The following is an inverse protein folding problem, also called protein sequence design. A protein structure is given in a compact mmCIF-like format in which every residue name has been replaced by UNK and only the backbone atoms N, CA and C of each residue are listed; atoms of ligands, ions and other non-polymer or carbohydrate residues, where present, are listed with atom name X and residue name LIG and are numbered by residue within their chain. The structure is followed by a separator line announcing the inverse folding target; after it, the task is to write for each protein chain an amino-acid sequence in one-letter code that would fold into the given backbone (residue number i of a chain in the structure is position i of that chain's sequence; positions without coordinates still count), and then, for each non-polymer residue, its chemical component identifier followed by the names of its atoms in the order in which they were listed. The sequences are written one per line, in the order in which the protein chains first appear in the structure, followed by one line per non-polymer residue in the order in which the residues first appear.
data_IF_038117949125
#
_entry.id   IF_038117949125
#
_cell.length_a   1.000
_cell.length_b   1.000
_cell.length_c   1.000
_cell.angle_alpha   90.00
_cell.angle_beta   90.00
_cell.angle_gamma   90.00
#
_symmetry.space_group_name_H-M   'P 1'
#
loop_
_entity.id
_entity.type
_entity.pdbx_description
1 polymer ?
#
# COMPACT_ATOMS: atom_id res chain seq x y z
N UNK A 1 -4.67 -34.42 -8.13
CA UNK A 1 -5.30 -32.95 -8.43
C UNK A 1 -3.91 -32.02 -8.48
N UNK A 2 -4.08 -31.40 -9.50
CA UNK A 2 -3.31 -30.22 -10.06
C UNK A 2 -3.30 -29.25 -8.79
N UNK A 3 -2.45 -28.36 -7.84
CA UNK A 3 -2.33 -27.38 -7.45
C UNK A 3 -3.24 -26.38 -8.04
N UNK A 4 -4.12 -25.31 -7.29
CA UNK A 4 -4.40 -24.19 -8.16
C UNK A 4 -3.41 -22.91 -7.70
N UNK A 5 -2.75 -22.49 -8.67
CA UNK A 5 -2.03 -21.30 -8.38
C UNK A 5 -3.02 -19.73 -8.45
N UNK A 6 -3.29 -18.94 -7.58
CA UNK A 6 -4.07 -18.12 -7.43
C UNK A 6 -3.12 -16.67 -6.88
N UNK A 7 -3.17 -15.70 -7.73
CA UNK A 7 -2.03 -14.37 -7.76
C UNK A 7 -3.57 -13.76 -7.00
N UNK A 8 -2.88 -12.72 -5.54
CA UNK A 8 -3.69 -11.79 -4.43
C UNK A 8 -2.48 -10.72 -4.81
N UNK A 9 -2.54 -10.28 -3.95
CA UNK A 9 -2.25 -8.91 -3.59
C UNK A 9 -0.21 -8.98 -3.59
N UNK A 10 0.07 -8.96 -4.55
CA UNK A 10 1.86 -8.60 -4.94
C UNK A 10 2.67 -7.35 -4.76
N UNK A 11 2.23 -6.90 -3.75
CA UNK A 11 2.60 -5.73 -3.36
C UNK A 11 4.11 -5.73 -3.17
N UNK A 12 4.49 -7.19 -2.10
CA UNK A 12 6.00 -7.21 -1.68
C UNK A 12 6.55 -8.21 -3.03
N UNK A 13 7.31 -7.18 -4.04
CA UNK A 13 8.15 -8.48 -4.74
C UNK A 13 9.20 -8.26 -3.52
N UNK A 14 9.77 -8.41 -2.49
CA UNK A 14 10.48 -8.27 -1.52
C UNK A 14 9.65 -8.36 -0.28
N UNK A 15 10.07 -9.30 0.62
CA UNK A 15 9.59 -10.71 0.05
C UNK A 15 8.33 -11.02 -0.33
N UNK A 16 7.93 -11.51 -1.56
CA UNK A 16 6.97 -12.38 -1.89
C UNK A 16 6.31 -13.54 -1.14
N UNK A 17 5.37 -13.09 -0.16
CA UNK A 17 4.33 -13.93 0.45
C UNK A 17 3.72 -14.71 -0.34
N UNK A 18 4.14 -16.41 0.35
CA UNK A 18 2.88 -17.25 -0.30
C UNK A 18 2.37 -18.30 0.86
N UNK A 19 1.22 -18.79 0.12
CA UNK A 19 0.36 -19.40 1.23
C UNK A 19 -0.12 -20.75 0.71
N UNK A 20 -0.07 -21.53 1.54
CA UNK A 20 -0.27 -23.13 0.96
C UNK A 20 -1.51 -23.58 1.62
N UNK A 21 -3.10 -24.01 1.11
CA UNK A 21 -4.36 -24.16 1.40
C UNK A 21 -4.32 -25.34 1.16
N UNK A 22 -4.67 -26.01 2.35
CA UNK A 22 -4.87 -27.26 2.13
C UNK A 22 -6.44 -27.50 2.06
N UNK A 23 -6.54 -28.74 1.06
CA UNK A 23 -8.16 -29.24 0.60
C UNK A 23 -9.03 -29.92 2.13
N UNK A 24 -7.88 -30.18 2.89
CA UNK A 24 -8.75 -31.03 4.17
C UNK A 24 -7.76 -30.58 5.47
N UNK A 25 -8.57 -30.22 7.01
CA UNK A 25 -7.31 -30.08 8.14
C UNK A 25 -6.17 -30.36 7.98
N UNK A 26 -5.14 -30.19 8.23
CA UNK A 26 -3.85 -30.39 8.46
C UNK A 26 -3.93 -30.25 10.16
N UNK A 27 -3.15 -31.09 10.54
CA UNK A 27 -2.12 -31.64 11.68
C UNK A 27 -1.02 -30.62 12.24
N UNK A 28 -0.79 -29.77 12.82
CA UNK A 28 0.31 -29.25 12.99
C UNK A 28 1.72 -29.46 12.48
N UNK A 29 2.23 -30.64 12.82
CA UNK A 29 3.40 -31.99 12.08
C UNK A 29 3.20 -32.41 11.14
N UNK A 30 2.08 -31.77 10.23
CA UNK A 30 1.80 -32.23 8.71
C UNK A 30 2.39 -30.63 8.27
N UNK A 31 1.59 -29.74 8.40
CA UNK A 31 1.81 -28.37 8.38
C UNK A 31 3.63 -27.47 8.65
N UNK A 32 3.95 -28.25 9.71
CA UNK A 32 5.68 -28.27 9.84
C UNK A 32 6.22 -28.95 8.94
N UNK A 33 5.74 -30.19 8.56
CA UNK A 33 6.83 -31.02 6.92
C UNK A 33 6.38 -30.31 6.11
N UNK A 34 5.51 -29.82 5.86
CA UNK A 34 5.18 -29.32 4.48
C UNK A 34 5.88 -27.93 4.25
N UNK A 35 6.63 -26.81 5.53
CA UNK A 35 6.87 -25.70 5.62
C UNK A 35 8.10 -26.35 5.26
N UNK A 36 8.87 -27.45 6.19
CA UNK A 36 10.77 -27.62 5.99
C UNK A 36 10.19 -27.84 4.13
N UNK A 37 9.78 -28.75 3.81
CA UNK A 37 9.68 -29.48 2.19
C UNK A 37 9.71 -28.26 1.18
N UNK A 38 9.20 -27.20 1.61
CA UNK A 38 9.19 -26.24 0.80
C UNK A 38 10.34 -25.53 0.88
N UNK A 39 10.79 -25.29 2.05
CA UNK A 39 12.26 -24.67 2.29
C UNK A 39 13.38 -25.32 1.53
N UNK A 40 13.15 -26.93 1.79
CA UNK A 40 14.43 -27.51 1.61
C UNK A 40 14.36 -27.42 -0.55
N UNK A 41 13.14 -27.56 -0.78
CA UNK A 41 12.90 -27.48 -2.20
C UNK A 41 13.66 -25.93 -2.50
N UNK A 42 13.20 -24.70 -2.07
CA UNK A 42 13.84 -23.71 -2.44
C UNK A 42 15.30 -23.72 -2.31
N UNK A 43 16.35 -23.99 -1.16
CA UNK A 43 17.62 -24.46 -1.16
C UNK A 43 17.98 -24.99 -2.51
N UNK A 44 17.45 -26.29 -2.42
CA UNK A 44 18.09 -27.04 -3.76
C UNK A 44 17.84 -26.37 -4.89
N UNK A 45 16.72 -25.52 -5.38
CA UNK A 45 16.42 -24.56 -6.05
C UNK A 45 17.59 -24.03 -6.73
N UNK A 46 17.84 -22.84 -5.48
CA UNK A 46 19.03 -22.22 -5.68
C UNK A 46 20.47 -22.72 -6.14
N UNK A 47 20.80 -23.99 -5.50
CA UNK A 47 21.89 -24.67 -5.81
C UNK A 47 22.02 -25.22 -6.87
N UNK A 48 20.88 -25.14 -8.06
CA UNK A 48 20.98 -25.92 -9.13
C UNK A 48 21.04 -25.25 -10.38
N UNK A 49 20.50 -23.62 -9.70
CA UNK A 49 20.63 -22.75 -10.54
C UNK A 49 20.91 -21.20 -10.10
N UNK A 50 22.04 -21.22 -9.52
CA UNK A 50 22.80 -19.54 -8.52
C UNK A 50 22.23 -18.51 -8.97
N UNK A 51 22.50 -18.43 -10.87
CA UNK A 51 22.67 -17.75 -11.59
C UNK A 51 21.30 -16.92 -11.32
N UNK A 52 20.24 -17.76 -11.41
CA UNK A 52 18.63 -17.21 -11.64
C UNK A 52 18.11 -16.96 -10.62
N UNK A 53 18.99 -17.39 -9.16
CA UNK A 53 18.69 -17.13 -7.97
C UNK A 53 19.14 -16.27 -6.97
N UNK A 54 20.15 -15.33 -7.76
CA UNK A 54 21.07 -14.41 -7.64
C UNK A 54 20.67 -13.20 -6.80
N UNK A 55 19.41 -12.91 -7.16
CA UNK A 55 18.42 -11.47 -6.23
C UNK A 55 17.74 -12.70 -5.22
N UNK A 56 17.55 -13.25 -5.25
CA UNK A 56 16.98 -13.96 -3.88
C UNK A 56 17.79 -14.17 -2.90
N UNK A 57 17.75 -13.05 -1.49
CA UNK A 57 19.10 -13.44 -0.95
C UNK A 57 18.24 -14.03 0.69
N UNK A 58 17.39 -13.99 0.38
CA UNK A 58 16.57 -14.64 2.02
C UNK A 58 15.07 -14.96 1.49
N UNK A 59 15.29 -16.06 1.73
CA UNK A 59 13.54 -16.90 2.19
C UNK A 59 13.72 -17.73 2.95
N UNK A 60 12.38 -18.38 3.29
CA UNK A 60 11.74 -18.97 4.47
C UNK A 60 10.63 -19.56 4.37
N UNK A 61 10.36 -20.39 5.30
CA UNK A 61 8.47 -21.40 5.58
C UNK A 61 8.53 -21.12 7.00
N UNK A 62 6.89 -21.40 7.10
CA UNK A 62 6.53 -21.44 8.31
C UNK A 62 5.12 -21.78 8.65
N UNK A 63 4.71 -21.86 9.80
CA UNK A 63 3.59 -22.06 9.92
C UNK A 63 2.72 -21.50 10.83
N UNK A 64 1.90 -20.40 10.71
CA UNK A 64 0.78 -19.48 11.29
C UNK A 64 0.55 -20.31 12.44
N UNK A 65 -0.13 -19.55 13.24
CA UNK A 65 -1.02 -19.79 14.80
C UNK A 65 -2.28 -20.42 14.18
N UNK A 66 -3.01 -20.59 12.97
CA UNK A 66 -3.98 -20.88 12.92
C UNK A 66 -3.82 -22.41 11.72
N UNK A 67 -2.36 -22.63 11.58
CA UNK A 67 -1.98 -23.67 10.80
C UNK A 67 -1.53 -23.79 9.35
N UNK A 68 -1.97 -22.50 9.23
CA UNK A 68 -1.40 -22.13 7.71
C UNK A 68 0.22 -22.35 7.16
N UNK A 69 0.38 -22.86 6.15
CA UNK A 69 1.46 -23.21 5.72
C UNK A 69 2.39 -21.86 5.07
N UNK A 70 2.74 -20.88 5.71
CA UNK A 70 3.19 -19.78 4.78
C UNK A 70 5.19 -19.85 4.60
N UNK A 71 4.63 -18.89 3.53
CA UNK A 71 6.69 -18.81 2.66
C UNK A 71 6.69 -17.64 2.55
N UNK A 72 7.97 -17.16 2.34
CA UNK A 72 8.81 -15.70 1.94
C UNK A 72 10.27 -15.90 1.06
N UNK A 73 9.71 -14.78 0.13
CA UNK A 73 11.60 -14.97 -0.63
C UNK A 73 11.81 -13.56 -1.48
N UNK A 74 12.66 -13.25 -1.21
CA UNK A 74 13.04 -11.56 -1.90
C UNK A 74 12.81 -11.12 -2.82
N UNK A 75 13.15 -12.50 -3.72
CA UNK A 75 13.18 -12.62 -5.13
C UNK A 75 12.83 -13.70 -6.03
N UNK A 76 11.33 -14.16 -5.28
CA UNK A 76 11.37 -15.54 -6.13
C UNK A 76 11.11 -15.51 -7.47
N UNK A 77 11.66 -16.65 -8.13
CA UNK A 77 12.19 -16.76 -9.83
C UNK A 77 10.52 -16.94 -10.52
N UNK A 78 9.94 -15.97 -11.20
CA UNK A 78 8.46 -16.40 -11.43
C UNK A 78 8.33 -18.20 -12.76
N UNK A 79 9.49 -18.15 -13.21
CA UNK A 79 9.63 -19.79 -13.71
C UNK A 79 9.68 -20.78 -12.64
N UNK A 80 9.93 -20.71 -11.50
CA UNK A 80 10.10 -21.25 -10.22
C UNK A 80 8.23 -21.30 -9.86
N UNK A 81 7.71 -21.08 -9.91
CA UNK A 81 6.15 -21.05 -9.21
C UNK A 81 5.47 -22.09 -9.89
N UNK A 82 5.69 -22.52 -11.35
CA UNK A 82 4.84 -23.81 -11.24
C UNK A 82 5.59 -24.80 -10.94
N UNK A 83 7.23 -25.09 -10.57
CA UNK A 83 8.02 -26.27 -10.58
C UNK A 83 7.75 -26.48 -9.07
N UNK A 84 7.62 -25.23 -8.17
CA UNK A 84 7.00 -25.54 -6.69
C UNK A 84 5.43 -26.12 -6.37
N UNK A 85 4.92 -25.92 -7.65
CA UNK A 85 3.74 -26.27 -7.84
C UNK A 85 3.37 -27.89 -7.95
N UNK A 86 4.39 -28.10 -8.79
CA UNK A 86 4.75 -29.82 -9.47
C UNK A 86 4.72 -30.36 -8.23
N UNK A 87 6.23 -30.06 -7.27
CA UNK A 87 6.79 -30.37 -5.95
C UNK A 87 5.73 -30.66 -5.34
N UNK A 88 4.96 -29.71 -5.04
CA UNK A 88 3.85 -30.05 -3.71
C UNK A 88 2.94 -30.53 -4.04
N UNK A 89 2.27 -30.77 -5.47
CA UNK A 89 1.59 -31.77 -6.01
C UNK A 89 1.91 -32.94 -6.01
N UNK A 90 2.97 -33.86 -5.79
CA UNK A 90 3.63 -34.83 -5.82
C UNK A 90 3.36 -35.12 -4.64
N UNK A 91 4.44 -34.52 -3.51
CA UNK A 91 4.62 -34.94 -2.03
C UNK A 91 3.68 -34.39 -1.19
N UNK A 92 2.98 -33.49 -1.63
CA UNK A 92 1.92 -32.73 -0.46
C UNK A 92 0.45 -32.64 -1.23
N UNK A 93 -0.17 -33.82 -1.55
CA UNK A 93 -1.52 -33.74 -2.33
C UNK A 93 -2.65 -33.49 -1.36
N UNK A 94 -2.49 -33.02 -0.19
CA UNK A 94 -2.91 -32.49 1.10
C UNK A 94 -3.46 -30.89 0.02
N UNK A 95 -1.85 -30.23 -0.20
CA UNK A 95 -2.53 -28.67 -0.75
C UNK A 95 -3.18 -28.79 -2.20
N UNK A 96 -4.61 -27.95 -1.89
CA UNK A 96 -5.07 -27.58 -3.29
C UNK A 96 -4.99 -26.30 -3.54
N UNK A 97 -4.59 -25.13 -2.61
CA UNK A 97 -4.09 -24.14 -3.47
C UNK A 97 -2.82 -23.47 -3.14
N UNK A 98 -2.24 -22.85 -4.17
CA UNK A 98 -0.27 -22.07 -3.91
C UNK A 98 -1.49 -20.25 -3.87
N UNK A 99 -1.64 -19.50 -3.20
CA UNK A 99 -1.46 -18.23 -3.29
C UNK A 99 -0.07 -18.13 -2.81
N UNK A 100 -0.38 -16.31 -4.16
CA UNK A 100 0.82 -15.86 -4.21
C UNK A 100 0.28 -14.28 -3.82
N UNK A 101 1.28 -13.77 -2.94
CA UNK A 101 0.69 -12.42 -2.23
C UNK A 101 0.24 -12.68 -0.71
N UNK A 102 -0.47 -11.11 -0.48
CA UNK A 102 -0.69 -11.13 0.71
C UNK A 102 -2.48 -11.63 0.41
N UNK A 103 -2.74 -12.05 1.35
CA UNK A 103 -4.41 -12.20 1.20
C UNK A 103 -5.33 -10.52 0.41
N UNK A 104 -5.97 -10.78 -0.33
CA UNK A 104 -7.05 -9.73 -0.64
C UNK A 104 -7.97 -9.38 0.28
N UNK A 105 -7.58 -8.93 1.36
CA UNK A 105 -8.63 -8.19 2.44
C UNK A 105 -9.80 -7.72 1.16
N UNK A 106 -11.10 -7.74 1.72
CA UNK A 106 -12.05 -7.33 0.76
C UNK A 106 -12.15 -5.91 0.16
N UNK A 107 -12.90 -5.47 -0.89
CA UNK A 107 -12.61 -4.10 -1.57
C UNK A 107 -12.23 -3.07 -0.94
N UNK A 108 -11.41 -2.78 -1.21
CA UNK A 108 -11.16 -1.15 -0.10
C UNK A 108 -12.48 -0.27 -0.38
N UNK A 109 -13.38 -0.24 0.45
CA UNK A 109 -14.62 0.94 0.44
C UNK A 109 -14.15 2.52 1.18
N UNK A 110 -15.16 3.10 0.73
CA UNK A 110 -14.62 4.51 1.41
C UNK A 110 -15.29 4.55 2.60
N UNK A 111 -16.36 3.59 2.92
CA UNK A 111 -16.89 3.56 4.05
C UNK A 111 -16.54 2.64 4.92
N UNK A 112 -15.12 2.54 4.63
CA UNK A 112 -13.80 1.53 5.53
C UNK A 112 -13.15 2.27 6.22
N UNK A 113 -13.15 3.48 6.07
CA UNK A 113 -12.12 4.36 5.99
C UNK A 113 -12.08 4.66 7.46
N UNK A 114 -10.51 3.99 8.12
CA UNK A 114 -10.32 4.36 9.32
C UNK A 114 -9.92 5.99 9.75
N UNK A 115 -11.07 6.37 10.18
CA UNK A 115 -10.66 8.16 10.84
C UNK A 115 -10.20 8.26 12.24
N UNK A 116 -9.09 9.21 12.05
CA UNK A 116 -8.33 10.00 13.32
C UNK A 116 -8.94 11.15 13.60
N UNK A 117 -9.36 11.25 15.11
CA UNK A 117 -9.54 12.47 15.59
C UNK A 117 -8.38 13.32 16.42
N UNK A 118 -7.96 14.55 15.54
CA UNK A 118 -7.83 15.81 16.11
C UNK A 118 -8.34 16.89 16.32
N UNK A 119 -7.61 17.05 17.79
CA UNK A 119 -8.37 18.04 18.83
C UNK A 119 -7.93 19.43 18.45
N UNK A 120 -8.82 20.20 18.51
CA UNK A 120 -8.95 21.79 18.42
C UNK A 120 -7.50 21.94 18.94
N UNK A 121 -6.64 23.04 18.41
CA UNK A 121 -5.51 23.19 18.86
C UNK A 121 -5.13 24.48 18.20
N UNK A 122 -3.42 25.04 18.44
CA UNK A 122 -2.95 26.10 17.78
C UNK A 122 -1.48 25.42 17.06
N UNK A 123 -1.71 25.62 15.86
CA UNK A 123 -0.35 25.07 15.28
C UNK A 123 0.37 26.20 14.25
N UNK A 124 1.40 25.93 14.33
CA UNK A 124 3.07 27.30 14.02
C UNK A 124 2.97 26.41 12.41
N UNK A 125 2.80 27.45 11.49
CA UNK A 125 3.45 27.37 9.89
C UNK A 125 3.79 28.22 9.23
N UNK A 126 5.15 27.94 9.38
CA UNK A 126 6.09 28.89 8.58
C UNK A 126 6.47 29.90 9.94
N UNK A 127 5.56 31.68 9.76
CA UNK A 127 5.76 32.74 11.10
C UNK A 127 4.56 32.53 11.19
N UNK A 128 3.60 31.76 11.02
CA UNK A 128 2.21 31.97 11.51
C UNK A 128 1.70 31.11 12.12
N UNK A 129 1.27 31.44 13.47
CA UNK A 129 0.16 30.56 14.15
C UNK A 129 -1.25 30.98 14.28
N UNK A 130 -1.87 29.29 13.57
CA UNK A 130 -3.25 29.45 13.07
C UNK A 130 -4.32 28.49 14.34
N UNK A 131 -5.21 29.01 14.54
CA UNK A 131 -6.29 28.24 15.39
C UNK A 131 -6.53 27.68 14.41
N UNK A 132 -6.93 25.77 14.41
CA UNK A 132 -7.19 24.73 14.01
C UNK A 132 -8.48 24.47 14.86
N UNK A 133 -9.18 24.05 14.25
CA UNK A 133 -10.77 23.68 14.80
C UNK A 133 -10.63 22.21 15.06
N UNK A 134 -10.92 20.80 15.50
CA UNK A 134 -11.42 19.67 15.82
C UNK A 134 -12.10 18.99 14.63
N UNK A 135 -11.26 18.28 14.19
CA UNK A 135 -11.56 17.33 12.78
C UNK A 135 -11.23 15.99 12.78
N UNK A 136 -11.52 15.71 12.00
CA UNK A 136 -11.66 13.81 11.08
C UNK A 136 -10.83 14.04 9.89
N UNK A 137 -9.91 13.25 10.45
CA UNK A 137 -9.23 12.75 8.85
C UNK A 137 -9.06 11.59 8.69
N UNK A 138 -8.70 11.00 7.39
CA UNK A 138 -8.60 9.40 7.10
C UNK A 138 -7.21 8.94 8.03
N UNK A 139 -6.81 8.11 8.79
CA UNK A 139 -5.87 7.44 9.15
C UNK A 139 -4.69 6.76 7.80
N UNK A 140 -5.33 6.37 6.92
CA UNK A 140 -4.03 6.17 6.01
C UNK A 140 -4.68 7.31 5.17
N UNK A 141 -3.45 7.35 3.43
CA UNK A 141 -3.90 7.86 2.15
C UNK A 141 -5.33 7.22 1.73
N UNK A 142 -6.00 7.88 0.39
CA UNK A 142 -6.73 7.25 0.11
C UNK A 142 -6.28 6.12 -0.90
N UNK A 143 -6.87 5.05 -0.75
CA UNK A 143 -6.10 3.56 -1.57
C UNK A 143 -6.51 3.40 -2.28
N UNK A 144 -5.90 2.59 -3.93
CA UNK A 144 -6.21 2.48 -4.72
C UNK A 144 -7.55 1.67 -4.94
N UNK A 145 -8.13 0.97 -4.10
CA UNK A 145 -9.26 0.22 -4.48
C UNK A 145 -10.33 1.50 -3.40
N UNK A 146 -9.93 2.11 -3.22
CA UNK A 146 -11.40 3.10 -2.65
C UNK A 146 -11.22 4.28 -3.96
N UNK A 147 -10.30 4.54 -4.46
CA UNK A 147 -10.26 5.25 -5.92
C UNK A 147 -11.06 4.76 -7.34
N UNK A 148 -10.79 3.48 -7.51
CA UNK A 148 -11.48 2.35 -7.72
C UNK A 148 -12.81 2.43 -8.58
N UNK A 149 -13.52 2.51 -6.79
CA UNK A 149 -15.16 2.61 -6.05
C UNK A 149 -15.36 3.91 -7.21
N UNK A 150 -14.52 5.14 -6.96
CA UNK A 150 -15.03 6.31 -7.56
C UNK A 150 -15.09 6.33 -8.91
N UNK A 151 -14.13 5.78 -9.37
CA UNK A 151 -14.36 5.48 -11.17
C UNK A 151 -14.98 4.81 -11.66
N UNK A 152 -15.40 3.51 -10.93
CA UNK A 152 -16.60 2.63 -11.68
C UNK A 152 -17.83 3.04 -11.04
N UNK A 153 -17.90 4.32 -9.79
CA UNK A 153 -18.81 5.05 -9.52
C UNK A 153 -19.58 6.42 -11.16
N UNK A 154 -18.22 6.46 -11.42
CA UNK A 154 -18.48 8.03 -12.13
C UNK A 154 -18.34 8.25 -13.80
N UNK A 155 -17.34 6.82 -13.86
CA UNK A 155 -16.71 6.64 -14.83
C UNK A 155 -15.51 7.74 -15.41
N UNK A 156 -15.31 8.68 -14.37
CA UNK A 156 -13.80 9.57 -14.39
C UNK A 156 -12.76 8.65 -14.78
N UNK A 157 -11.91 9.77 -15.85
CA UNK A 157 -10.54 9.11 -16.13
C UNK A 157 -9.61 10.16 -15.60
N UNK A 158 -8.94 9.71 -14.21
CA UNK A 158 -7.87 10.64 -13.86
C UNK A 158 -6.84 10.84 -14.93
N UNK A 159 -5.98 12.03 -15.07
CA UNK A 159 -5.27 12.83 -15.66
C UNK A 159 -3.93 11.79 -16.41
N UNK A 160 -3.21 10.97 -15.45
CA UNK A 160 -2.07 10.14 -15.88
C UNK A 160 -2.81 9.08 -16.54
N UNK A 161 -4.13 8.44 -16.39
CA UNK A 161 -4.56 7.62 -17.57
C UNK A 161 -5.08 8.02 -19.06
N UNK A 162 -5.28 9.16 -19.25
CA UNK A 162 -4.74 10.15 -20.11
C UNK A 162 -3.97 9.77 -21.11
N UNK A 163 -2.63 9.72 -20.79
CA UNK A 163 -1.19 9.11 -21.69
C UNK A 163 -0.88 8.03 -21.50
N UNK A 164 -0.95 7.73 -22.35
CA UNK A 164 -0.34 5.85 -22.88
C UNK A 164 1.33 6.17 -22.74
N UNK A 165 1.88 6.84 -22.62
CA UNK A 165 2.94 6.54 -22.87
C UNK A 165 4.06 6.68 -21.52
N UNK A 166 3.56 6.28 -20.30
CA UNK A 166 4.29 6.15 -18.80
C UNK A 166 2.78 5.63 -17.94
N UNK A 167 3.47 3.66 -18.27
CA UNK A 167 2.31 2.66 -17.26
C UNK A 167 2.15 2.89 -16.25
N UNK A 168 3.32 3.72 -15.48
CA UNK A 168 3.77 2.91 -13.77
C UNK A 168 2.81 3.89 -13.12
N UNK A 169 1.78 4.73 -13.75
CA UNK A 169 0.88 5.60 -12.49
C UNK A 169 0.10 5.65 -12.98
N UNK A 170 -0.44 4.52 -13.97
CA UNK A 170 -2.11 4.85 -14.01
C UNK A 170 -2.76 3.52 -13.04
N UNK A 171 -4.01 3.72 -13.13
CA UNK A 171 -4.74 2.58 -12.20
C UNK A 171 -4.65 1.70 -12.45
N UNK A 172 -4.38 0.96 -13.79
CA UNK A 172 -4.42 -0.64 -14.38
C UNK A 172 -2.85 -1.45 -14.01
N UNK A 173 -2.11 -0.05 -14.04
CA UNK A 173 -1.06 -0.70 -13.46
C UNK A 173 -1.09 -1.02 -11.42
N UNK A 174 -1.31 -0.08 -11.29
CA UNK A 174 -1.58 -0.95 -9.44
C UNK A 174 -2.47 -1.82 -9.47
N UNK A 175 -3.30 -1.77 -10.55
CA UNK A 175 -4.42 -3.20 -10.41
C UNK A 175 -2.91 -4.22 -11.20
N UNK A 176 -2.94 -4.59 -11.87
CA UNK A 176 -1.73 -5.41 -12.40
C UNK A 176 -0.58 -5.58 -10.91
N UNK A 177 -0.24 -4.70 -10.50
CA UNK A 177 0.98 -5.13 -9.90
C UNK A 177 0.26 -5.03 -7.80
N UNK A 178 -1.11 -5.01 -7.70
CA UNK A 178 -1.80 -4.84 -6.57
C UNK A 178 -3.18 -5.68 -6.12
N UNK A 179 -3.14 -6.36 -7.25
CA UNK A 179 -4.76 -6.66 -7.80
C UNK A 179 -6.09 -6.04 -7.47
N UNK A 180 -7.11 -6.34 -8.10
CA UNK A 180 -8.66 -5.51 -8.07
C UNK A 180 -9.23 -4.80 -7.35
N UNK A 181 -8.46 -4.38 -5.89
CA UNK A 181 -8.92 -3.55 -5.16
C UNK A 181 -7.96 -3.24 -3.64
N UNK A 182 -6.68 -2.82 -4.59
CA UNK A 182 -5.75 -2.55 -3.26
C UNK A 182 -6.16 -1.95 -2.17
N UNK A 183 -5.41 -2.41 -0.84
CA UNK A 183 -5.42 -1.31 -0.09
C UNK A 183 -4.31 -0.36 0.59
N UNK A 184 -3.56 -0.53 -0.49
CA UNK A 184 -2.40 0.18 -0.75
C UNK A 184 -2.83 2.03 -1.52
N UNK A 185 -1.79 2.68 -0.37
CA UNK A 185 -2.20 4.54 -0.58
C UNK A 185 -2.29 4.37 -2.17
N UNK A 186 -2.63 5.01 -2.46
CA UNK A 186 -2.64 5.89 -4.15
C UNK A 186 -1.73 6.70 -4.37
N UNK A 187 -0.81 6.38 -4.78
CA UNK A 187 0.14 7.52 -5.64
C UNK A 187 -0.06 7.86 -6.91
N UNK A 188 0.44 9.13 -7.19
CA UNK A 188 0.57 10.04 -8.96
C UNK A 188 -0.91 10.34 -9.21
N UNK A 189 -1.72 10.90 -8.23
CA UNK A 189 -2.61 11.52 -8.99
C UNK A 189 -2.52 13.11 -8.88
N UNK A 190 -3.30 13.57 -9.78
CA UNK A 190 -3.14 15.56 -9.76
C UNK A 190 -4.11 16.15 -8.77
N UNK A 191 -3.47 17.02 -8.57
CA UNK A 191 -4.70 18.02 -7.00
C UNK A 191 -6.49 17.86 -7.66
N UNK A 192 -6.47 18.26 -9.45
CA UNK A 192 -7.75 18.00 -9.44
C UNK A 192 -8.58 16.62 -9.24
N UNK A 193 -7.76 15.33 -9.82
CA UNK A 193 -8.16 14.46 -9.28
C UNK A 193 -8.86 13.99 -7.82
N UNK A 194 -7.89 14.46 -7.37
CA UNK A 194 -7.80 14.07 -5.65
C UNK A 194 -9.14 15.58 -5.33
N UNK A 195 -9.24 16.35 -5.64
CA UNK A 195 -10.76 17.59 -5.60
C UNK A 195 -11.97 16.72 -6.01
N UNK A 196 -11.56 15.84 -7.67
CA UNK A 196 -12.75 15.13 -7.85
C UNK A 196 -13.57 13.97 -7.20
N UNK A 197 -12.15 12.79 -6.45
CA UNK A 197 -12.77 12.05 -5.61
C UNK A 197 -13.37 12.51 -4.25
N UNK A 198 -12.82 13.78 -3.53
CA UNK A 198 -13.23 14.67 -1.98
C UNK A 198 -14.34 14.92 -2.69
N UNK A 199 -14.54 15.29 -3.87
CA UNK A 199 -16.47 15.67 -4.08
C UNK A 199 -17.54 14.79 -4.14
N UNK A 200 -16.67 13.64 -4.75
CA UNK A 200 -17.91 12.54 -5.08
C UNK A 200 -18.22 12.13 -3.71
N UNK A 201 -16.75 11.76 -2.84
CA UNK A 201 -17.22 11.21 -1.38
C UNK A 201 -17.95 11.90 -0.53
N UNK A 202 -17.94 13.16 -0.65
CA UNK A 202 -18.48 14.22 0.32
C UNK A 202 -17.80 14.43 1.18
N UNK A 203 -16.36 14.85 0.79
CA UNK A 203 -15.39 15.05 1.78
C UNK A 203 -14.25 16.03 0.88
N UNK A 204 -13.65 16.54 1.80
CA UNK A 204 -12.29 17.19 1.30
C UNK A 204 -10.61 16.94 1.33
N UNK A 205 -9.98 17.81 1.14
CA UNK A 205 -8.43 18.07 1.32
C UNK A 205 -8.34 18.91 2.57
N UNK A 206 -7.51 18.04 3.37
CA UNK A 206 -7.02 19.28 4.63
C UNK A 206 -6.66 20.56 4.04
N UNK A 207 -6.33 21.26 4.96
CA UNK A 207 -5.65 22.50 4.43
C UNK A 207 -3.94 22.28 4.70
N UNK A 208 -3.37 22.88 4.98
CA UNK A 208 -1.42 23.09 5.10
C UNK A 208 -1.82 22.69 6.99
N UNK A 209 -2.27 23.57 7.71
CA UNK A 209 -1.96 23.26 8.85
C UNK A 209 -3.16 22.44 9.45
N UNK A 210 -4.02 21.70 9.14
CA UNK A 210 -4.87 20.20 9.18
C UNK A 210 -3.99 19.71 9.48
N UNK A 211 -3.22 19.38 8.26
CA UNK A 211 -2.58 18.24 7.82
C UNK A 211 -1.20 18.07 9.07
N UNK A 212 -0.60 19.33 9.18
CA UNK A 212 0.69 19.06 10.13
C UNK A 212 -0.12 19.01 11.34
N UNK A 213 -1.44 19.28 11.62
CA UNK A 213 -1.88 19.15 13.04
C UNK A 213 -1.52 17.19 13.57
N UNK A 214 -2.59 17.22 12.51
CA UNK A 214 -2.56 16.10 12.53
C UNK A 214 -1.54 14.69 12.76
N UNK A 215 -0.47 15.19 12.10
CA UNK A 215 1.01 14.43 11.87
C UNK A 215 1.35 14.64 13.12
N UNK A 216 1.81 16.07 13.81
CA UNK A 216 1.51 16.38 15.24
C UNK A 216 1.10 15.29 15.95
N UNK A 217 -0.11 15.29 16.13
CA UNK A 217 -0.68 14.27 16.76
C UNK A 217 -1.07 13.37 17.03
N UNK A 218 -0.65 12.50 15.78
CA UNK A 218 -0.45 11.31 15.39
C UNK A 218 0.68 10.87 16.36
N UNK A 219 1.95 11.33 16.28
CA UNK A 219 3.29 11.23 16.61
C UNK A 219 3.12 11.49 17.88
N UNK A 220 2.53 12.31 18.72
CA UNK A 220 2.42 12.41 20.08
C UNK A 220 1.45 11.90 20.25
N UNK A 221 0.44 10.90 20.15
CA UNK A 221 -0.10 10.07 20.40
C UNK A 221 0.65 8.33 20.13
N UNK A 222 2.09 8.03 20.10
CA UNK A 222 2.83 7.33 19.67
C UNK A 222 2.32 6.67 18.77
N UNK A 223 1.45 6.87 17.73
CA UNK A 223 1.20 6.42 16.33
C UNK A 223 2.14 6.10 15.16
N UNK A 224 2.45 5.08 14.30
CA UNK A 224 3.79 4.99 13.68
C UNK A 224 2.35 5.01 12.22
N UNK A 225 3.19 5.31 11.22
CA UNK A 225 2.98 5.19 10.03
C UNK A 225 3.52 4.43 9.27
N UNK A 226 2.52 3.73 8.45
CA UNK A 226 3.03 2.46 7.60
C UNK A 226 3.41 3.38 6.21
N UNK A 227 2.66 4.25 5.64
CA UNK A 227 2.41 4.69 4.34
C UNK A 227 3.06 6.32 4.38
N UNK A 228 4.00 6.98 3.85
CA UNK A 228 4.88 7.90 3.88
C UNK A 228 3.93 9.08 2.51
N UNK A 229 4.87 9.68 2.25
CA UNK A 229 5.30 10.44 0.68
C UNK A 229 4.26 11.91 0.67
N UNK A 230 4.36 12.45 0.06
CA UNK A 230 3.54 13.87 -0.61
C UNK A 230 2.44 13.84 -0.24
N UNK A 231 1.44 14.84 0.96
CA UNK A 231 0.11 14.57 0.99
C UNK A 231 -0.28 15.60 0.20
N UNK A 232 -1.37 15.98 -0.90
CA UNK A 232 -2.09 17.04 -1.23
C UNK A 232 -2.66 17.84 0.10
N UNK A 233 -2.63 19.30 -0.04
CA UNK A 233 -3.32 20.13 0.25
C UNK A 233 -4.71 20.66 -0.10
N UNK A 234 -5.03 21.40 0.32
CA UNK A 234 -6.20 22.52 -0.29
C UNK A 234 -5.65 23.67 -0.29
N UNK A 235 -4.40 24.18 0.26
CA UNK A 235 -3.61 25.37 0.51
C UNK A 235 -3.00 25.60 -1.12
N UNK A 236 -3.40 26.77 -2.14
CA UNK A 236 -3.07 27.41 -2.86
C UNK A 236 -1.87 28.25 -1.97
N UNK A 237 -0.61 28.47 -2.87
CA UNK A 237 -0.33 28.97 -2.94
C UNK A 237 0.23 30.62 -3.37
N UNK A 238 0.42 29.90 -4.62
CA UNK A 238 -0.30 30.91 -5.85
C UNK A 238 -0.63 29.66 -7.12
N UNK A 239 -0.95 30.23 -8.68
CA UNK A 239 -1.33 29.90 -9.61
C UNK A 239 -1.43 28.76 -9.71
N UNK A 240 -2.11 27.49 -9.59
CA UNK A 240 -1.72 26.15 -10.14
C UNK A 240 -0.53 25.59 -8.55
N UNK A 241 -0.12 26.09 -7.60
CA UNK A 241 0.68 25.66 -7.21
C UNK A 241 0.35 25.26 -5.36
N UNK A 242 -0.10 24.39 -5.01
CA UNK A 242 -0.12 24.08 -3.55
C UNK A 242 0.92 23.26 -2.73
N UNK A 243 -0.03 23.44 -1.27
CA UNK A 243 1.28 22.64 -0.35
C UNK A 243 1.54 21.47 -0.40
N UNK A 244 2.28 20.55 -0.60
CA UNK A 244 2.03 19.20 0.23
C UNK A 244 2.81 19.23 1.34
N UNK A 245 2.65 17.53 2.08
CA UNK A 245 3.37 17.45 3.37
C UNK A 245 3.62 16.16 3.02
N UNK A 246 5.28 15.85 3.14
CA UNK A 246 5.70 15.03 3.19
C UNK A 246 5.78 14.18 4.35
N UNK A 247 4.61 13.19 4.45
CA UNK A 247 4.60 12.03 6.01
C UNK A 247 5.33 10.95 5.70
N UNK A 248 5.27 10.36 7.23
CA UNK A 248 5.26 10.72 8.27
C UNK A 248 6.45 11.83 8.94
N UNK A 249 5.96 12.66 9.34
CA UNK A 249 7.13 13.83 9.59
C UNK A 249 7.25 13.17 11.42
N UNK A 250 8.83 12.43 10.89
CA UNK A 250 9.43 12.03 11.37
C UNK A 250 9.95 12.53 12.70
N UNK A 251 9.26 12.72 14.75
CA UNK A 251 9.42 13.74 15.88
C UNK A 251 10.48 13.54 15.99
N UNK A 252 11.65 13.28 15.09
CA UNK A 252 13.01 13.53 15.93
C UNK A 252 13.64 14.74 16.52
N UNK A 253 13.22 15.50 16.17
CA UNK A 253 12.82 16.80 16.85
C UNK A 253 11.56 16.99 17.01
N UNK A 254 10.25 17.74 17.31
CA UNK A 254 9.36 18.73 17.41
C UNK A 254 10.54 20.29 16.99
N UNK A 255 11.50 20.16 17.10
CA UNK A 255 12.25 21.63 16.76
C UNK A 255 12.74 21.35 15.63
N UNK A 256 12.54 20.75 14.70
CA UNK A 256 13.39 20.62 13.30
C UNK A 256 12.33 21.42 12.45
N UNK A 257 12.74 22.54 11.24
CA UNK A 257 12.01 23.46 10.97
C UNK A 257 11.29 22.67 9.74
N UNK A 258 9.94 23.53 10.68
CA UNK A 258 8.45 22.51 9.56
C UNK A 258 8.74 22.58 7.97
N UNK A 259 9.85 23.63 7.42
CA UNK A 259 10.02 23.58 5.92
C UNK A 259 10.14 22.53 5.60
N UNK A 260 10.93 21.38 6.24
CA UNK A 260 11.66 20.56 5.48
C UNK A 260 10.61 19.47 5.18
N UNK A 261 9.24 19.57 5.53
CA UNK A 261 8.63 18.49 5.56
C UNK A 261 7.59 18.90 4.36
N UNK A 262 7.65 20.44 4.23
CA UNK A 262 6.57 21.43 3.45
C UNK A 262 6.76 21.48 2.36
N UNK A 263 6.23 20.69 1.00
CA UNK A 263 7.18 21.07 -0.13
C UNK A 263 6.02 22.39 -1.42
N UNK A 264 6.00 22.41 -2.26
CA UNK A 264 4.97 23.39 -3.34
C UNK A 264 4.98 22.23 -5.12
N UNK A 265 4.01 22.21 -5.10
CA UNK A 265 4.01 20.94 -5.97
C UNK A 265 2.62 22.32 -7.14
N UNK A 266 3.33 21.62 -8.35
CA UNK A 266 2.28 22.04 -9.36
C UNK A 266 0.94 21.27 -9.39
N UNK A 267 -0.12 21.60 -9.99
CA UNK A 267 -1.35 20.81 -9.26
C UNK A 267 -1.47 19.68 -10.61
N UNK A 268 -1.08 19.95 -11.47
CA UNK A 268 -0.22 18.69 -12.50
C UNK A 268 0.42 17.82 -12.77
N UNK A 269 1.64 18.05 -11.02
CA UNK A 269 2.52 17.24 -10.63
C UNK A 269 1.52 15.82 -10.26
N UNK A 270 2.13 14.94 -11.13
CA UNK A 270 1.55 13.35 -10.71
C UNK A 270 2.80 12.16 -11.05
N UNK A 271 4.10 12.56 -11.01
CA UNK A 271 4.88 11.44 -11.65
C UNK A 271 6.28 11.86 -10.58
N UNK A 272 7.04 10.90 -10.91
CA UNK A 272 8.46 10.71 -10.26
C UNK A 272 8.47 10.54 -8.37
N UNK A 273 9.73 10.61 -8.04
CA UNK A 273 10.07 10.71 -6.54
C UNK A 273 8.92 11.30 -5.95
N UNK A 274 7.89 12.57 -5.88
CA UNK A 274 7.68 13.23 -5.45
C UNK A 274 5.82 12.87 -5.98
N UNK A 275 5.58 11.64 -6.95
CA UNK A 275 4.83 11.29 -6.56
C UNK A 275 3.49 11.77 -5.50
N UNK A 276 2.34 12.39 -5.48
CA UNK A 276 2.16 12.98 -4.29
C UNK A 276 0.65 11.79 -4.20
N UNK A 277 0.12 11.09 -3.30
CA UNK A 277 -0.86 10.75 -2.74
C UNK A 277 -2.00 11.94 -1.62
N UNK A 278 -3.10 11.63 -1.02
CA UNK A 278 -3.77 12.31 -0.65
C UNK A 278 -4.45 11.75 0.59
N UNK A 279 -4.86 12.65 1.68
CA UNK A 279 -5.65 12.37 2.99
C UNK A 279 -7.01 13.17 2.51
N UNK A 280 -7.99 12.49 3.30
CA UNK A 280 -9.35 13.19 3.34
C UNK A 280 -9.88 13.36 4.63
N UNK A 281 -10.30 14.86 4.92
CA UNK A 281 -10.76 15.09 6.02
C UNK A 281 -12.96 15.50 5.95
N UNK A 282 -13.73 14.77 7.11
CA UNK A 282 -14.87 14.94 6.82
C UNK A 282 -15.58 16.50 6.75
N UNK A 283 -16.39 17.01 5.84
CA UNK A 283 -16.90 18.09 5.90
C UNK A 283 -18.12 18.38 7.06
#
# INVERSE_FOLDING_TARGET
MSIQIIYEDLVDWEPLQMRFIAGSDLTRSESEDIARLIKDWMDRAAEADPELWEMAKEWGAGVEADGTVTAACEFFPPQEIERLAEELTVNCPQIAEMRMGMPLEGPACIKDTKWFSVDAGEVTVGKQTLAVPAFEISWSPVTVGQYEEFIAATGYTPLPDKFEEQPGFLIDHFKLNFGPSPKHALYGVTHDDALAFCKWANLRLPTDHELKHFFHSACRQGQDFVDGGECWTSTSVMHNLYVSWEGPCRAESLSDPDERYRKLLDRYQYQFLEAPCFRVVKI
#
